data_IF_628220540637
#
_entry.id   IF_628220540637
#
_cell.length_a   1.000
_cell.length_b   1.000
_cell.length_c   1.000
_cell.angle_alpha   90.00
_cell.angle_beta   90.00
_cell.angle_gamma   90.00
#
_symmetry.space_group_name_H-M   'P 1'
#
loop_
_entity.id
_entity.type
_entity.pdbx_description
1 polymer ?
#
# COMPACT_ATOMS: atom_id res chain seq x y z
N UNK A 1 69.97 -70.39 21.95
CA UNK A 1 68.27 -69.42 21.69
C UNK A 1 67.93 -68.88 20.14
N UNK A 2 68.15 -69.39 19.11
CA UNK A 2 68.03 -68.80 17.72
C UNK A 2 66.64 -69.77 16.99
N UNK A 3 66.82 -70.50 16.99
CA UNK A 3 65.29 -71.36 16.61
C UNK A 3 63.86 -71.16 16.76
N UNK A 4 63.29 -70.45 17.97
CA UNK A 4 61.84 -69.81 18.50
C UNK A 4 61.99 -68.74 17.67
N UNK A 5 62.34 -67.71 17.56
CA UNK A 5 61.94 -66.20 16.61
C UNK A 5 61.63 -66.41 15.05
N UNK A 6 62.14 -67.17 14.85
CA UNK A 6 61.92 -67.40 12.95
C UNK A 6 60.42 -67.95 13.31
N UNK A 7 60.13 -68.81 13.89
CA UNK A 7 58.81 -69.40 13.57
C UNK A 7 57.29 -68.43 13.66
N UNK A 8 57.91 -67.28 14.68
CA UNK A 8 56.35 -66.53 14.62
C UNK A 8 56.41 -64.94 13.82
N UNK A 9 57.69 -64.85 13.06
CA UNK A 9 57.29 -63.93 11.71
C UNK A 9 56.53 -64.45 10.77
N UNK A 10 56.90 -65.67 10.31
CA UNK A 10 56.11 -66.10 9.26
C UNK A 10 54.56 -66.41 9.62
N UNK A 11 53.74 -66.74 10.36
CA UNK A 11 52.59 -67.00 10.77
C UNK A 11 52.01 -65.41 10.75
N UNK A 12 52.46 -64.69 11.45
CA UNK A 12 52.07 -63.16 11.45
C UNK A 12 51.58 -62.53 10.21
N UNK A 13 52.90 -62.49 9.02
CA UNK A 13 52.73 -62.62 7.71
C UNK A 13 51.73 -63.18 6.69
N UNK A 14 51.75 -64.21 6.66
CA UNK A 14 50.57 -64.76 6.00
C UNK A 14 49.56 -64.26 6.24
N UNK A 15 48.88 -63.68 7.85
CA UNK A 15 47.85 -63.24 7.92
C UNK A 15 47.19 -61.91 7.56
N UNK A 16 48.56 -61.47 7.74
CA UNK A 16 48.47 -59.90 7.46
C UNK A 16 48.36 -59.70 5.02
N UNK A 17 48.97 -60.75 4.60
CA UNK A 17 48.34 -60.66 3.25
C UNK A 17 47.53 -61.57 2.99
N UNK A 18 46.95 -62.09 3.66
CA UNK A 18 45.42 -62.77 3.39
C UNK A 18 43.93 -61.47 3.63
N UNK A 19 44.60 -60.36 5.12
CA UNK A 19 43.50 -59.25 4.55
C UNK A 19 43.82 -58.83 3.85
N UNK A 20 45.05 -57.83 3.66
CA UNK A 20 44.93 -57.27 2.15
C UNK A 20 44.61 -57.60 1.08
N UNK A 21 44.40 -59.61 0.53
CA UNK A 21 44.22 -60.00 -0.10
C UNK A 21 42.36 -59.66 -0.41
N UNK A 22 42.04 -60.30 0.60
CA UNK A 22 40.68 -59.86 1.34
C UNK A 22 40.23 -58.23 0.63
N UNK A 23 40.93 -57.63 1.15
CA UNK A 23 40.75 -56.12 0.66
C UNK A 23 40.62 -55.91 -0.44
N UNK A 24 41.43 -56.26 -1.30
CA UNK A 24 41.84 -55.86 -3.13
C UNK A 24 40.62 -57.13 -3.48
N UNK A 25 40.46 -57.82 -2.94
CA UNK A 25 39.71 -58.58 -3.97
C UNK A 25 37.68 -57.85 -3.36
N UNK A 26 37.71 -57.76 -2.39
CA UNK A 26 36.35 -56.62 -2.03
C UNK A 26 36.35 -55.99 -2.42
N UNK A 27 37.60 -54.76 -2.85
CA UNK A 27 37.32 -53.52 -3.79
C UNK A 27 37.04 -54.11 -5.30
N UNK A 28 38.20 -54.91 -5.62
CA UNK A 28 37.91 -55.48 -7.20
C UNK A 28 36.35 -56.23 -7.45
N UNK A 29 35.94 -56.98 -6.58
CA UNK A 29 34.93 -57.15 -6.99
C UNK A 29 33.41 -55.60 -6.95
N UNK A 30 33.55 -55.03 -6.08
CA UNK A 30 32.79 -53.62 -5.80
C UNK A 30 33.11 -53.02 -7.01
N UNK A 31 34.13 -52.76 -7.80
CA UNK A 31 34.19 -52.22 -8.94
C UNK A 31 33.60 -53.29 -9.94
N UNK A 32 34.34 -53.93 -9.75
CA UNK A 32 33.47 -55.12 -11.11
C UNK A 32 31.82 -55.21 -11.16
N UNK A 33 31.00 -55.04 -9.66
CA UNK A 33 29.80 -54.56 -9.76
C UNK A 33 29.30 -53.76 -10.33
N UNK A 34 30.01 -52.26 -9.88
CA UNK A 34 29.87 -50.98 -10.10
C UNK A 34 30.04 -50.93 -11.79
N UNK A 35 30.80 -51.77 -12.29
CA UNK A 35 30.81 -50.98 -13.69
C UNK A 35 29.54 -52.13 -14.68
N UNK A 36 29.51 -53.68 -13.78
CA UNK A 36 28.71 -54.24 -14.46
C UNK A 36 26.87 -53.77 -14.15
N UNK A 37 26.81 -52.98 -13.18
CA UNK A 37 25.68 -52.38 -12.83
C UNK A 37 25.50 -51.06 -13.18
N UNK A 38 26.34 -50.50 -13.80
CA UNK A 38 26.61 -48.97 -14.02
C UNK A 38 25.51 -48.95 -15.03
N UNK A 39 24.86 -49.56 -16.07
CA UNK A 39 24.10 -49.30 -16.62
C UNK A 39 22.56 -49.16 -16.56
N UNK A 40 22.18 -50.18 -15.00
CA UNK A 40 21.28 -49.83 -13.96
C UNK A 40 20.84 -48.38 -13.32
N UNK A 41 22.67 -48.46 -12.49
CA UNK A 41 22.49 -47.57 -11.77
C UNK A 41 22.42 -45.69 -12.13
N UNK A 42 23.21 -45.61 -13.49
CA UNK A 42 22.81 -44.43 -14.46
C UNK A 42 21.12 -44.00 -14.61
N UNK A 43 20.64 -44.69 -15.28
CA UNK A 43 19.42 -44.38 -15.41
C UNK A 43 18.39 -43.56 -14.10
N UNK A 44 18.83 -44.45 -13.05
CA UNK A 44 17.90 -44.24 -11.55
C UNK A 44 18.37 -42.85 -11.43
N UNK A 45 19.74 -42.45 -11.01
CA UNK A 45 20.56 -41.10 -10.89
C UNK A 45 19.85 -40.27 -11.69
N UNK A 46 19.73 -40.35 -13.14
CA UNK A 46 19.17 -39.27 -14.20
C UNK A 46 17.59 -39.50 -13.64
N UNK A 47 16.83 -40.51 -13.18
CA UNK A 47 15.36 -40.19 -13.11
C UNK A 47 14.91 -39.52 -11.68
N UNK A 48 15.41 -40.02 -10.68
CA UNK A 48 16.18 -38.88 -9.24
C UNK A 48 16.18 -37.33 -9.77
N UNK A 49 17.19 -37.17 -10.09
CA UNK A 49 17.13 -35.54 -10.72
C UNK A 49 16.33 -35.15 -11.45
N UNK A 50 15.49 -35.92 -12.52
CA UNK A 50 14.61 -34.98 -13.06
C UNK A 50 13.20 -35.06 -12.23
N UNK A 51 13.16 -35.97 -11.52
CA UNK A 51 11.82 -36.01 -10.25
C UNK A 51 12.38 -34.76 -8.94
N UNK A 52 13.58 -34.53 -8.87
CA UNK A 52 13.81 -33.30 -7.80
C UNK A 52 13.84 -32.10 -8.78
N UNK A 53 14.11 -31.69 -9.32
CA UNK A 53 13.90 -30.69 -10.63
C UNK A 53 12.61 -30.55 -11.08
N UNK A 54 11.42 -31.41 -11.19
CA UNK A 54 10.08 -31.09 -11.43
C UNK A 54 9.44 -31.05 -9.88
N UNK A 55 9.34 -31.16 -8.44
CA UNK A 55 9.40 -31.14 -7.55
C UNK A 55 9.49 -29.63 -6.69
N UNK A 56 11.18 -29.82 -7.02
CA UNK A 56 11.53 -27.84 -6.99
C UNK A 56 10.53 -27.17 -8.02
N UNK A 57 10.65 -27.04 -9.10
CA UNK A 57 10.45 -26.62 -9.74
C UNK A 57 8.61 -25.84 -9.37
N UNK A 58 7.89 -26.79 -9.29
CA UNK A 58 6.40 -27.55 -9.27
C UNK A 58 6.51 -26.25 -7.66
N UNK A 59 6.93 -26.90 -6.68
CA UNK A 59 7.21 -25.94 -5.06
C UNK A 59 7.05 -24.72 -5.48
N UNK A 60 8.38 -24.38 -5.98
CA UNK A 60 8.68 -22.95 -6.65
C UNK A 60 7.85 -22.12 -7.56
N UNK A 61 7.11 -22.49 -8.06
CA UNK A 61 6.12 -22.03 -8.92
C UNK A 61 5.06 -21.68 -8.06
N UNK A 62 4.32 -22.70 -7.17
CA UNK A 62 3.55 -22.77 -5.75
C UNK A 62 3.36 -21.21 -4.94
N UNK A 63 4.88 -21.79 -5.01
CA UNK A 63 5.40 -20.39 -3.73
C UNK A 63 5.45 -18.83 -4.32
N UNK A 64 5.63 -19.12 -5.26
CA UNK A 64 5.64 -18.00 -6.18
C UNK A 64 4.11 -17.47 -6.12
N UNK A 65 3.54 -18.30 -7.21
CA UNK A 65 1.93 -17.99 -7.31
C UNK A 65 1.57 -17.46 -5.54
N UNK A 66 1.38 -18.15 -4.72
CA UNK A 66 1.16 -18.02 -3.49
C UNK A 66 1.63 -16.31 -2.47
N UNK A 67 2.74 -15.56 -3.31
CA UNK A 67 3.04 -14.66 -2.75
C UNK A 67 2.48 -13.89 -3.80
N UNK A 68 2.15 -14.09 -5.03
CA UNK A 68 1.93 -13.47 -5.53
C UNK A 68 0.09 -12.84 -5.31
N UNK A 69 -0.31 -13.89 -4.94
CA UNK A 69 -1.73 -13.93 -4.80
C UNK A 69 -2.18 -12.91 -3.59
N UNK A 70 -1.02 -13.02 -2.25
CA UNK A 70 -1.11 -12.58 -1.18
C UNK A 70 -1.33 -10.96 -1.45
N UNK A 71 -1.26 -10.40 -2.66
CA UNK A 71 -1.10 -8.95 -2.37
C UNK A 71 -2.74 -8.15 -3.15
N UNK A 72 -3.33 -9.19 -3.18
CA UNK A 72 -4.45 -9.01 -4.14
C UNK A 72 -5.57 -8.29 -3.87
N UNK A 73 -5.64 -8.28 -2.21
CA UNK A 73 -6.92 -7.21 -1.91
C UNK A 73 -6.19 -5.97 -1.64
N UNK A 74 -5.41 -5.71 -1.27
CA UNK A 74 -4.73 -4.44 -1.24
C UNK A 74 -4.64 -3.63 -2.77
N UNK A 75 -4.46 -4.54 -3.34
CA UNK A 75 -3.99 -4.06 -5.13
C UNK A 75 -4.80 -3.83 -5.78
N UNK A 76 -6.36 -4.64 -5.18
CA UNK A 76 -8.22 -4.56 -5.88
C UNK A 76 -8.46 -2.69 -5.00
N UNK A 77 -8.19 -2.86 -3.71
CA UNK A 77 -8.21 -1.47 -2.90
C UNK A 77 -7.83 -0.14 -3.59
N UNK A 78 -6.46 -0.17 -3.76
CA UNK A 78 -5.74 0.29 -4.28
C UNK A 78 -5.97 1.28 -5.66
N UNK A 79 -6.10 -0.50 -6.58
CA UNK A 79 -7.27 -0.13 -7.76
C UNK A 79 -8.19 0.40 -7.69
N UNK A 80 -9.55 0.22 -6.49
CA UNK A 80 -10.57 1.09 -6.89
C UNK A 80 -10.75 2.44 -6.30
N UNK A 81 -9.77 2.59 -5.46
CA UNK A 81 -9.00 3.96 -5.08
C UNK A 81 -8.55 4.84 -6.17
N UNK A 82 -7.64 4.21 -7.21
CA UNK A 82 -7.15 4.98 -8.33
C UNK A 82 -8.02 5.00 -9.46
N UNK A 83 -8.69 3.88 -9.72
CA UNK A 83 -10.56 3.80 -10.64
C UNK A 83 -11.05 4.81 -10.09
N UNK A 84 -11.26 5.66 -8.95
CA UNK A 84 -12.29 6.28 -8.81
C UNK A 84 -11.29 8.23 -8.75
N UNK A 85 -10.36 8.06 -8.71
CA UNK A 85 -9.46 9.10 -8.98
C UNK A 85 -9.97 10.06 -10.29
N UNK A 86 -10.49 11.13 -9.99
CA UNK A 86 -10.25 12.61 -11.02
C UNK A 86 -9.45 12.87 -11.13
N UNK A 87 -9.10 13.76 -12.08
CA UNK A 87 -8.21 14.64 -12.61
C UNK A 87 -8.45 15.88 -11.42
N UNK A 88 -7.45 16.78 -11.43
CA UNK A 88 -7.70 18.02 -10.59
C UNK A 88 -8.33 18.71 -11.85
N UNK A 89 -8.12 18.55 -13.33
CA UNK A 89 -8.68 19.53 -14.51
C UNK A 89 -10.35 18.86 -14.90
N UNK A 90 -10.66 17.74 -14.45
CA UNK A 90 -12.11 17.34 -14.39
C UNK A 90 -12.92 17.71 -12.95
N UNK A 91 -12.42 18.00 -12.29
CA UNK A 91 -12.89 19.08 -11.12
C UNK A 91 -13.19 20.27 -11.01
N UNK A 92 -12.06 20.79 -12.14
CA UNK A 92 -12.09 22.43 -12.65
C UNK A 92 -13.86 22.95 -13.26
N UNK A 93 -13.80 21.67 -14.13
CA UNK A 93 -15.13 21.73 -14.98
C UNK A 93 -16.30 21.20 -14.62
N UNK A 94 -16.60 20.94 -13.09
CA UNK A 94 -17.87 20.19 -12.41
C UNK A 94 -18.34 21.97 -12.59
N UNK A 95 -20.00 21.76 -12.28
CA UNK A 95 -20.76 21.95 -11.67
C UNK A 95 -20.69 22.48 -9.96
N UNK A 96 -21.15 23.37 -9.40
CA UNK A 96 -20.84 23.01 -7.80
C UNK A 96 -21.86 21.66 -7.21
N UNK A 97 -23.00 21.35 -7.76
CA UNK A 97 -23.75 20.36 -7.47
C UNK A 97 -23.05 19.28 -7.32
N UNK A 98 -22.27 18.74 -8.80
CA UNK A 98 -21.68 17.76 -9.19
C UNK A 98 -20.53 17.55 -8.00
N UNK A 99 -19.92 18.99 -8.01
CA UNK A 99 -18.65 18.98 -6.47
C UNK A 99 -18.88 18.36 -5.18
N UNK A 100 -20.20 18.59 -5.20
CA UNK A 100 -20.98 18.22 -3.59
C UNK A 100 -21.00 17.23 -3.73
N UNK A 101 -21.74 16.55 -4.58
CA UNK A 101 -21.66 15.26 -4.63
C UNK A 101 -20.26 14.13 -4.64
N UNK A 102 -19.59 14.58 -5.45
CA UNK A 102 -18.20 13.97 -5.48
C UNK A 102 -17.45 14.38 -4.21
N UNK A 103 -17.25 15.38 -2.96
CA UNK A 103 -17.42 15.69 -1.86
C UNK A 103 -17.97 14.13 -1.02
N UNK A 104 -19.00 13.83 -1.51
CA UNK A 104 -19.92 13.02 -0.76
C UNK A 104 -19.43 11.70 -0.78
N UNK A 105 -18.69 11.46 -2.41
CA UNK A 105 -18.60 10.15 -2.83
C UNK A 105 -17.12 9.78 -1.97
N UNK A 106 -16.23 11.19 -1.74
CA UNK A 106 -14.91 11.14 -1.02
C UNK A 106 -15.21 10.60 0.07
N UNK A 107 -15.93 11.02 0.58
CA UNK A 107 -16.43 11.09 2.41
C UNK A 107 -16.77 9.65 2.62
N UNK A 108 -17.12 9.04 1.82
CA UNK A 108 -17.63 7.64 2.03
C UNK A 108 -17.00 6.35 1.54
N UNK A 109 -15.93 6.80 1.05
CA UNK A 109 -14.62 6.50 0.38
C UNK A 109 -13.95 6.07 2.04
N UNK A 110 -13.90 7.25 2.82
CA UNK A 110 -12.99 7.18 3.69
C UNK A 110 -13.52 6.69 5.13
N UNK A 111 -15.03 5.91 4.67
CA UNK A 111 -15.50 5.50 5.80
C UNK A 111 -16.60 6.47 6.57
N UNK A 112 -17.15 7.53 6.13
CA UNK A 112 -17.66 8.41 6.72
C UNK A 112 -18.98 7.56 6.51
N UNK A 113 -20.19 8.30 7.97
CA UNK A 113 -21.35 7.03 7.38
C UNK A 113 -22.57 8.42 7.39
N UNK A 114 -23.55 8.29 6.89
CA UNK A 114 -25.12 8.94 7.33
C UNK A 114 -24.82 10.32 6.38
N UNK A 115 -23.71 10.34 5.52
CA UNK A 115 -23.18 11.31 4.62
C UNK A 115 -24.14 11.60 3.59
N UNK A 116 -24.50 13.05 3.21
CA UNK A 116 -26.04 13.13 2.29
C UNK A 116 -25.64 14.85 2.12
N UNK A 117 -25.60 14.91 0.75
CA UNK A 117 -25.89 16.31 0.03
C UNK A 117 -26.95 16.87 1.10
N UNK A 118 -26.89 18.64 1.06
CA UNK A 118 -28.37 19.06 1.44
C UNK A 118 -28.03 20.47 0.98
N UNK A 119 -27.20 20.64 0.25
CA UNK A 119 -26.96 21.85 -0.34
C UNK A 119 -28.30 22.39 -1.38
N UNK A 120 -28.81 23.45 -1.81
CA UNK A 120 -29.86 23.92 -2.05
C UNK A 120 -30.13 25.26 -1.95
N UNK A 121 -31.11 25.90 -2.48
CA UNK A 121 -31.62 27.54 -2.02
C UNK A 121 -32.28 27.75 -0.49
N UNK A 122 -31.43 28.14 0.40
CA UNK A 122 -31.75 28.58 2.15
C UNK A 122 -31.18 27.32 2.36
N UNK A 123 -30.21 26.79 2.41
CA UNK A 123 -29.20 25.43 2.83
C UNK A 123 -28.44 26.07 4.05
N UNK A 124 -28.88 27.31 4.63
CA UNK A 124 -27.91 27.78 5.72
C UNK A 124 -26.57 27.83 5.80
N UNK A 125 -25.74 27.28 4.24
CA UNK A 125 -24.35 27.55 4.33
C UNK A 125 -24.18 25.95 4.99
N UNK A 126 -24.48 25.05 4.74
CA UNK A 126 -24.18 23.26 4.48
C UNK A 126 -24.66 23.02 2.89
N UNK A 127 -23.66 22.04 2.45
CA UNK A 127 -23.85 21.02 1.26
C UNK A 127 -23.76 20.05 1.67
N UNK A 128 -22.58 19.62 2.56
CA UNK A 128 -22.83 18.10 3.20
C UNK A 128 -22.96 17.90 4.23
N UNK A 129 -23.54 16.82 5.11
CA UNK A 129 -24.23 16.61 6.52
C UNK A 129 -23.18 14.83 6.18
N UNK A 130 -22.83 14.90 7.73
CA UNK A 130 -22.30 13.05 7.80
C UNK A 130 -22.15 12.65 9.18
N UNK A 131 -20.95 11.57 9.45
CA UNK A 131 -20.49 11.30 10.65
C UNK A 131 -19.00 10.76 10.35
N UNK A 132 -17.87 11.52 10.73
CA UNK A 132 -16.86 10.31 10.24
C UNK A 132 -16.55 9.68 10.70
N UNK A 133 -15.49 8.69 10.55
CA UNK A 133 -15.44 7.34 10.72
C UNK A 133 -15.36 7.07 12.62
N UNK A 134 -15.08 8.05 13.19
CA UNK A 134 -15.02 8.20 14.67
C UNK A 134 -16.21 8.25 15.35
N UNK A 135 -17.33 8.37 14.76
CA UNK A 135 -18.37 8.90 15.13
C UNK A 135 -18.92 10.42 15.78
N UNK A 136 -18.36 11.46 15.06
CA UNK A 136 -18.67 13.04 15.56
C UNK A 136 -19.08 13.26 14.23
N UNK A 137 -20.24 14.52 14.19
CA UNK A 137 -20.88 14.83 13.51
C UNK A 137 -20.15 15.70 12.57
N UNK A 138 -20.40 16.06 11.03
CA UNK A 138 -19.68 16.65 10.54
C UNK A 138 -20.99 17.59 9.76
N UNK A 139 -20.12 18.86 9.32
CA UNK A 139 -20.58 19.94 8.08
C UNK A 139 -20.22 20.40 7.22
N UNK A 140 -20.26 20.12 5.89
CA UNK A 140 -19.34 20.67 4.79
C UNK A 140 -19.51 21.71 4.20
N UNK A 141 -19.00 22.63 4.18
CA UNK A 141 -19.04 23.58 2.96
C UNK A 141 -18.33 23.06 1.98
N UNK A 142 -18.76 23.29 0.87
CA UNK A 142 -18.00 22.95 -0.62
C UNK A 142 -17.98 24.06 -1.53
N UNK A 143 -16.59 24.66 -2.23
CA UNK A 143 -16.50 25.69 -3.11
C UNK A 143 -16.02 25.55 -4.42
N UNK A 144 -16.52 25.18 -5.35
CA UNK A 144 -15.60 25.48 -6.32
C UNK A 144 -15.95 26.87 -7.16
N UNK A 145 -14.36 27.50 -7.17
CA UNK A 145 -14.60 28.64 -7.78
C UNK A 145 -13.21 28.84 -8.95
N UNK A 146 -12.96 29.71 -9.47
CA UNK A 146 -12.40 29.47 -10.48
C UNK A 146 -10.68 30.10 -9.74
N UNK A 147 -9.78 29.62 -10.23
CA UNK A 147 -8.37 29.08 -9.47
C UNK A 147 -7.95 30.16 -8.85
N UNK A 148 -8.13 31.38 -10.10
CA UNK A 148 -7.91 32.91 -9.11
C UNK A 148 -8.78 33.55 -7.82
N UNK A 149 -9.59 32.80 -7.67
CA UNK A 149 -10.40 33.24 -6.42
C UNK A 149 -10.10 32.46 -5.75
N UNK A 150 -10.09 33.66 -4.48
CA UNK A 150 -10.04 32.91 -3.20
C UNK A 150 -10.97 33.34 -1.99
N UNK A 151 -11.00 32.08 -1.35
CA UNK A 151 -12.45 31.96 -0.60
C UNK A 151 -11.99 33.32 0.55
N UNK A 152 -13.16 34.02 0.67
CA UNK A 152 -12.96 35.09 1.35
C UNK A 152 -12.99 34.37 2.93
N UNK A 153 -12.95 35.53 4.15
CA UNK A 153 -13.33 35.30 5.39
C UNK A 153 -14.95 35.21 5.92
N UNK A 154 -15.70 35.53 5.04
CA UNK A 154 -17.09 36.02 4.97
C UNK A 154 -17.74 34.14 5.13
N UNK A 155 -17.11 33.68 4.12
CA UNK A 155 -17.74 32.46 3.75
C UNK A 155 -17.98 31.33 5.08
N UNK A 156 -15.89 31.27 5.35
CA UNK A 156 -15.78 30.63 6.50
C UNK A 156 -16.33 30.76 7.79
N UNK A 157 -16.58 31.96 8.05
CA UNK A 157 -17.65 32.63 9.37
C UNK A 157 -19.12 31.95 8.81
N UNK A 158 -19.94 31.58 7.57
CA UNK A 158 -20.95 31.18 7.33
C UNK A 158 -21.24 30.15 7.87
N UNK A 159 -20.23 29.41 7.19
CA UNK A 159 -19.86 27.76 7.68
C UNK A 159 -19.61 27.44 9.00
N UNK A 160 -19.31 28.34 9.80
CA UNK A 160 -19.23 28.34 11.39
C UNK A 160 -20.42 28.53 12.16
N UNK A 161 -21.45 29.61 11.24
CA UNK A 161 -22.83 29.21 11.60
C UNK A 161 -24.02 28.07 11.57
N UNK A 162 -23.31 27.19 10.38
CA UNK A 162 -24.03 26.59 9.75
C UNK A 162 -23.55 25.02 10.58
N UNK A 163 -22.25 24.91 11.21
CA UNK A 163 -21.54 24.06 12.31
C UNK A 163 -22.69 24.66 13.49
N UNK A 164 -23.16 25.49 13.98
CA UNK A 164 -23.93 26.09 15.31
C UNK A 164 -25.54 25.26 15.05
N UNK A 165 -25.62 25.90 13.89
CA UNK A 165 -27.61 25.37 13.60
C UNK A 165 -27.22 23.84 13.28
N UNK A 166 -26.77 23.30 13.06
CA UNK A 166 -26.66 21.82 12.59
C UNK A 166 -25.96 21.07 13.58
N UNK A 167 -25.46 21.73 15.22
CA UNK A 167 -25.56 21.01 16.10
C UNK A 167 -24.02 20.01 15.50
N UNK A 168 -23.24 20.55 14.40
CA UNK A 168 -22.32 19.42 14.20
C UNK A 168 -20.87 19.98 14.72
N UNK A 169 -20.21 18.55 15.54
CA UNK A 169 -18.95 18.52 16.19
C UNK A 169 -17.73 19.33 15.25
N UNK A 170 -17.85 19.00 14.00
CA UNK A 170 -16.38 19.54 13.14
C UNK A 170 -17.17 19.90 11.88
N UNK A 171 -16.83 21.30 11.78
CA UNK A 171 -17.07 21.78 10.52
C UNK A 171 -15.99 21.86 9.66
N UNK A 172 -16.16 21.83 8.32
CA UNK A 172 -15.23 21.44 7.14
C UNK A 172 -15.47 22.10 5.69
N UNK A 173 -14.10 23.51 5.45
CA UNK A 173 -14.63 23.88 4.04
C UNK A 173 -13.69 23.57 3.31
N UNK A 174 -14.42 22.74 2.04
CA UNK A 174 -13.92 22.03 1.05
C UNK A 174 -13.90 23.10 -0.25
N UNK A 175 -12.23 23.76 -0.71
CA UNK A 175 -12.47 24.53 -1.77
C UNK A 175 -11.46 23.83 -3.10
N UNK A 176 -12.03 24.25 -4.33
CA UNK A 176 -10.98 24.18 -5.44
C UNK A 176 -9.81 24.99 -5.65
N UNK A 177 -9.69 25.78 -4.84
CA UNK A 177 -8.89 27.06 -4.25
C UNK A 177 -8.45 27.39 -3.38
N UNK A 178 -7.58 28.13 -2.88
CA UNK A 178 -7.01 28.83 -1.96
C UNK A 178 -7.73 29.95 -1.44
N UNK A 179 -7.80 29.89 0.13
CA UNK A 179 -8.32 30.24 0.96
C UNK A 179 -7.79 32.08 1.03
N UNK A 180 -7.97 33.11 1.43
CA UNK A 180 -7.58 34.39 2.16
C UNK A 180 -6.84 34.47 3.11
N UNK A 181 -5.77 35.33 3.26
CA UNK A 181 -5.01 34.73 4.63
C UNK A 181 -6.04 35.37 5.75
N UNK A 182 -6.76 36.05 5.94
CA UNK A 182 -8.03 36.58 7.17
C UNK A 182 -9.06 35.21 7.24
N UNK A 183 -9.30 34.52 5.72
CA UNK A 183 -9.84 33.40 5.81
C UNK A 183 -9.72 32.19 6.49
N UNK A 184 -7.90 31.68 6.05
CA UNK A 184 -6.78 30.66 6.86
C UNK A 184 -7.29 30.90 8.19
N UNK A 185 -6.67 32.43 8.52
CA UNK A 185 -6.70 32.64 10.17
C UNK A 185 -8.04 32.37 10.86
N UNK A 186 -8.57 32.78 10.29
CA UNK A 186 -9.91 32.49 11.11
C UNK A 186 -10.64 30.84 11.07
N UNK A 187 -10.41 30.44 10.16
CA UNK A 187 -10.82 28.90 10.31
C UNK A 187 -9.73 27.89 11.39
N UNK A 188 -8.53 28.04 11.14
CA UNK A 188 -7.17 27.87 12.34
C UNK A 188 -7.64 28.59 13.58
N UNK A 189 -8.17 29.29 13.86
CA UNK A 189 -8.91 30.36 15.63
C UNK A 189 -10.06 29.43 15.86
N UNK A 190 -11.06 28.74 14.98
CA UNK A 190 -12.08 27.69 14.97
C UNK A 190 -12.52 26.79 14.82
N UNK A 191 -11.37 26.10 15.05
CA UNK A 191 -10.84 24.47 14.63
C UNK A 191 -12.20 24.07 13.27
N UNK A 192 -11.97 24.96 12.19
CA UNK A 192 -12.18 24.49 11.01
C UNK A 192 -11.62 23.99 9.95
N UNK A 193 -12.15 22.90 9.46
CA UNK A 193 -10.89 22.31 8.55
C UNK A 193 -10.80 22.49 7.27
N UNK A 194 -10.57 23.53 6.54
CA UNK A 194 -9.81 24.20 5.37
C UNK A 194 -8.99 23.13 4.68
N UNK A 195 -9.77 22.84 4.20
CA UNK A 195 -9.29 21.88 2.65
C UNK A 195 -9.08 22.54 1.40
N UNK A 196 -7.97 23.59 1.79
CA UNK A 196 -7.70 23.93 0.20
C UNK A 196 -7.34 23.15 -0.83
N UNK A 197 -7.05 23.73 -2.07
CA UNK A 197 -6.79 22.99 -3.40
C UNK A 197 -6.20 21.88 -3.39
N UNK A 198 -4.48 22.29 -2.73
CA UNK A 198 -3.50 20.85 -2.71
C UNK A 198 -4.12 19.91 -1.53
N UNK A 199 -4.51 19.94 -0.26
CA UNK A 199 -5.14 19.29 0.54
C UNK A 199 -6.39 18.42 -0.48
N UNK A 200 -7.03 19.05 -1.23
CA UNK A 200 -8.10 18.64 -1.88
C UNK A 200 -7.76 17.31 -3.15
N UNK A 201 -6.24 17.95 -3.61
CA UNK A 201 -5.55 17.03 -4.29
C UNK A 201 -4.90 15.53 -3.48
N UNK A 202 -4.71 16.01 -2.50
CA UNK A 202 -4.38 15.04 -1.66
C UNK A 202 -5.32 13.86 -1.05
N UNK A 203 -6.32 14.58 -0.90
CA UNK A 203 -7.65 13.66 -0.32
C UNK A 203 -8.21 12.74 -1.50
N UNK A 204 -8.06 13.68 -2.75
CA UNK A 204 -8.89 12.88 -3.93
C UNK A 204 -7.82 11.72 -4.59
N UNK A 205 -6.53 11.92 -4.28
CA UNK A 205 -5.18 10.96 -4.03
C UNK A 205 -5.17 9.48 -3.56
N UNK A 206 -6.22 9.88 -2.47
CA UNK A 206 -5.89 8.18 -1.69
C UNK A 206 -5.78 8.73 -0.18
N UNK A 207 -5.44 10.20 0.27
CA UNK A 207 -5.28 10.52 1.63
C UNK A 207 -6.49 10.27 2.53
N UNK A 208 -6.87 10.19 3.39
CA UNK A 208 -7.63 9.75 4.22
C UNK A 208 -8.15 11.32 4.80
N UNK A 209 -10.09 11.35 4.87
CA UNK A 209 -9.96 13.10 5.45
C UNK A 209 -10.10 13.29 7.08
N UNK A 210 -9.73 12.36 8.01
CA UNK A 210 -8.79 12.18 9.33
C UNK A 210 -7.13 12.80 8.89
N UNK A 211 -6.56 12.06 8.04
CA UNK A 211 -5.17 12.64 7.96
C UNK A 211 -4.66 14.10 7.40
N UNK A 212 -6.22 14.51 6.82
CA UNK A 212 -6.13 16.01 6.65
C UNK A 212 -5.79 16.82 7.74
N UNK A 213 -6.50 16.36 8.74
CA UNK A 213 -7.31 17.16 10.01
C UNK A 213 -5.82 17.31 10.91
N UNK A 214 -4.35 16.60 10.24
CA UNK A 214 -3.59 16.65 11.25
C UNK A 214 -2.32 18.14 10.48
N UNK A 215 -2.71 18.19 9.15
CA UNK A 215 -1.95 18.41 7.92
C UNK A 215 -2.58 20.39 8.42
N UNK A 216 -4.02 20.91 8.61
CA UNK A 216 -4.79 21.57 8.31
C UNK A 216 -4.36 22.56 9.59
N UNK A 217 -4.36 23.95 9.41
CA UNK A 217 -3.79 24.82 10.07
C UNK A 217 -2.25 25.06 9.85
N UNK A 218 -1.74 24.18 9.51
CA UNK A 218 0.01 24.37 9.01
C UNK A 218 0.18 25.47 7.79
N UNK A 219 -0.88 25.94 7.56
CA UNK A 219 -0.48 27.14 5.99
C UNK A 219 -0.70 26.44 4.85
N UNK A 220 -0.79 27.18 3.79
CA UNK A 220 -1.08 27.46 2.52
C UNK A 220 0.11 26.92 1.64
N UNK A 221 1.05 26.28 2.27
CA UNK A 221 2.52 26.24 1.49
C UNK A 221 3.35 27.70 1.40
N UNK A 222 4.76 27.42 1.26
CA UNK A 222 5.62 28.09 1.26
C UNK A 222 5.54 29.42 -0.30
N UNK A 223 5.96 30.02 -0.15
CA UNK A 223 5.84 31.72 -1.38
C UNK A 223 6.53 31.48 -2.29
N UNK A 224 6.78 30.49 -3.23
CA UNK A 224 7.60 30.04 -3.79
C UNK A 224 6.54 29.13 -4.82
N UNK A 225 6.02 28.05 -4.13
CA UNK A 225 4.66 27.43 -4.24
C UNK A 225 3.67 27.79 -4.42
N UNK A 226 3.36 29.11 -4.23
CA UNK A 226 2.18 29.96 -4.15
C UNK A 226 2.26 31.10 -5.29
N UNK A 227 3.85 31.24 -5.56
CA UNK A 227 4.27 32.23 -7.07
C UNK A 227 4.01 31.26 -8.13
N UNK A 228 4.36 29.54 -8.16
CA UNK A 228 4.00 28.73 -9.36
C UNK A 228 2.65 28.08 -9.32
N UNK A 229 2.05 28.66 -8.44
CA UNK A 229 0.70 28.52 -8.30
C UNK A 229 -0.19 29.46 -9.22
N UNK A 230 0.11 30.56 -9.04
CA UNK A 230 -0.40 32.13 -9.90
C UNK A 230 0.43 31.53 -11.04
N UNK A 231 1.78 31.29 -11.55
CA UNK A 231 2.31 30.83 -13.29
C UNK A 231 0.98 30.28 -13.81
N UNK A 232 0.61 28.95 -13.14
CA UNK A 232 -0.07 28.12 -13.48
C UNK A 232 -1.22 28.12 -14.36
N UNK A 233 -2.35 28.64 -13.36
CA UNK A 233 -3.38 28.83 -12.95
C UNK A 233 -4.22 30.21 -13.18
N UNK A 234 -2.90 31.38 -13.48
CA UNK A 234 -2.68 32.90 -13.03
C UNK A 234 -3.07 33.46 -14.84
#
# INVERSE_FOLDING_TARGET
>A
MAAARKRRGTAARKRRERRLWGGVIAGGVGVVLLVVFWNVIWPCLVGALVLGGVVGGGWWLWRTDLSIRGGDRQWRHDEAVRAGQRTLAEVDVMTGREFEDFVVELCRRDGCTDVRRVGGSHDNGADVLGRLPDGRSMVIQCKRYAPKRKVPSREVRDLLGAKVHFKADVAIFVATTYFSGPAEKFAAENDILAVHRDHFGLWNNGASLPSLGAVTGLGQGDRRHRERWKETYG
#
